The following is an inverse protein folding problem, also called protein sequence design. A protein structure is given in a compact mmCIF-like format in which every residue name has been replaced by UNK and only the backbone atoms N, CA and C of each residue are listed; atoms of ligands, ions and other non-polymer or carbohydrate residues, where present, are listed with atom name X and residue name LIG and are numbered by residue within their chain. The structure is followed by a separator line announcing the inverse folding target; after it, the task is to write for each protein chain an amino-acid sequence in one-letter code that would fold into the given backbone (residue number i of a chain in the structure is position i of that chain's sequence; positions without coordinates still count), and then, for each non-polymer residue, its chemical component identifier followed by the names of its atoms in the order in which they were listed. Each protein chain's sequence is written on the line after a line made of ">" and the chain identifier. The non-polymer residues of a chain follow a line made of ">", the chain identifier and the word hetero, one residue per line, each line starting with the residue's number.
data_IF_580513122704
#
_entry.id   IF_580513122704
#
_cell.length_a   1.000
_cell.length_b   1.000
_cell.length_c   1.000
_cell.angle_alpha   90.00
_cell.angle_beta   90.00
_cell.angle_gamma   90.00
#
_symmetry.space_group_name_H-M   'P 1'
#
loop_
_entity.id
_entity.type
_entity.pdbx_description
1 polymer ?
#
# COMPACT_ATOMS: atom_id res chain seq x y z
N UNK A 1 -44.48 -6.18 39.88
CA UNK A 1 -43.80 -5.85 38.86
C UNK A 1 -42.79 -5.18 38.58
N UNK A 2 -41.72 -5.72 38.90
CA UNK A 2 -40.22 -5.64 38.96
C UNK A 2 -39.13 -6.81 38.41
N UNK A 3 -39.80 -7.31 36.56
CA UNK A 3 -38.46 -8.23 36.45
C UNK A 3 -38.68 -8.66 34.42
N UNK A 4 -38.94 -6.82 34.28
CA UNK A 4 -39.52 -6.97 32.80
C UNK A 4 -38.67 -6.25 31.84
N UNK A 5 -38.00 -5.45 32.29
CA UNK A 5 -37.53 -4.38 32.33
C UNK A 5 -35.62 -4.09 31.55
N UNK A 6 -35.27 -5.90 32.01
CA UNK A 6 -33.86 -6.12 31.90
C UNK A 6 -33.18 -6.60 30.48
N UNK A 7 -34.20 -7.03 29.72
CA UNK A 7 -33.96 -7.97 28.71
C UNK A 7 -33.74 -6.84 27.28
N UNK A 8 -33.69 -5.32 27.22
CA UNK A 8 -34.42 -4.50 25.85
C UNK A 8 -32.69 -4.18 25.98
N UNK A 9 -31.90 -4.30 26.92
CA UNK A 9 -30.82 -3.41 26.85
C UNK A 9 -29.36 -4.38 26.35
N UNK A 10 -29.25 -5.83 25.11
CA UNK A 10 -28.31 -5.99 25.27
C UNK A 10 -28.31 -6.25 23.67
N UNK A 11 -29.38 -5.68 22.87
CA UNK A 11 -29.12 -5.78 21.48
C UNK A 11 -28.57 -4.83 20.29
N UNK A 12 -27.82 -3.86 21.29
CA UNK A 12 -27.36 -3.00 20.42
C UNK A 12 -25.76 -2.62 20.35
N UNK A 13 -24.94 -3.53 20.75
CA UNK A 13 -23.76 -4.10 20.74
C UNK A 13 -23.16 -4.37 19.42
N UNK A 14 -23.64 -5.26 18.86
CA UNK A 14 -23.37 -6.34 17.47
C UNK A 14 -23.29 -5.59 16.04
N UNK A 15 -23.41 -3.54 16.39
CA UNK A 15 -23.69 -3.13 15.37
C UNK A 15 -22.35 -2.82 14.35
N UNK A 16 -21.50 -2.03 15.66
CA UNK A 16 -20.30 -1.53 15.47
C UNK A 16 -18.75 -2.37 15.05
N UNK A 17 -18.81 -3.46 14.72
CA UNK A 17 -17.69 -4.60 14.31
C UNK A 17 -17.70 -4.45 12.96
N UNK A 18 -18.72 -4.03 12.28
CA UNK A 18 -18.60 -4.67 10.58
C UNK A 18 -18.35 -3.05 9.83
N UNK A 19 -17.91 -1.93 10.40
CA UNK A 19 -17.02 -0.84 9.74
C UNK A 19 -15.48 -0.67 8.97
N UNK A 20 -14.91 -1.93 9.62
CA UNK A 20 -13.63 -1.96 8.35
C UNK A 20 -13.57 -1.14 7.20
N UNK A 21 -14.10 -0.34 6.94
CA UNK A 21 -13.85 0.72 5.87
C UNK A 21 -13.27 0.44 4.69
N UNK A 22 -13.09 -0.72 4.11
CA UNK A 22 -12.31 -1.48 3.01
C UNK A 22 -12.50 0.19 2.15
N UNK A 23 -10.93 0.88 2.50
CA UNK A 23 -10.38 1.92 2.03
C UNK A 23 -9.71 0.90 0.70
N UNK A 24 -9.94 1.66 -0.34
CA UNK A 24 -9.46 0.65 -1.48
C UNK A 24 -7.95 0.84 -2.05
N UNK A 25 -7.68 -0.31 -1.96
CA UNK A 25 -5.80 -0.20 -1.96
C UNK A 25 -5.74 1.11 -2.65
N UNK A 26 -4.20 2.26 -2.33
CA UNK A 26 -4.26 3.46 -3.27
C UNK A 26 -3.85 2.62 -4.55
N UNK A 27 -4.49 3.52 -5.55
CA UNK A 27 -4.09 2.62 -7.07
C UNK A 27 -2.58 3.27 -7.42
N UNK A 28 -2.06 2.11 -7.60
CA UNK A 28 -0.46 2.41 -7.49
C UNK A 28 -0.09 2.93 -9.35
N UNK A 29 0.04 4.18 -8.93
CA UNK A 29 0.52 4.53 -10.53
C UNK A 29 2.47 4.44 -11.00
N UNK A 30 2.25 3.37 -11.62
CA UNK A 30 3.71 2.53 -12.26
C UNK A 30 4.03 3.92 -13.17
N UNK A 31 3.09 4.32 -13.99
CA UNK A 31 3.76 5.28 -15.22
C UNK A 31 4.39 6.50 -14.14
N UNK A 32 3.89 7.35 -13.19
CA UNK A 32 4.30 8.45 -12.74
C UNK A 32 6.21 7.86 -12.32
N UNK A 33 5.96 6.52 -11.45
CA UNK A 33 7.27 6.50 -10.99
C UNK A 33 8.27 6.03 -11.80
N UNK A 34 8.27 5.53 -13.21
CA UNK A 34 9.07 4.68 -14.08
C UNK A 34 9.98 6.09 -14.82
N UNK A 35 9.74 7.34 -14.70
CA UNK A 35 10.56 8.29 -15.13
C UNK A 35 11.45 8.69 -13.64
N UNK A 36 11.46 8.79 -12.37
CA UNK A 36 12.05 8.94 -11.97
C UNK A 36 13.06 7.75 -11.38
N UNK A 37 12.20 6.48 -11.57
CA UNK A 37 13.42 5.53 -11.65
C UNK A 37 14.57 5.24 -12.48
N UNK A 38 14.12 5.74 -13.48
CA UNK A 38 15.35 5.52 -15.04
C UNK A 38 16.36 6.37 -14.53
N UNK A 39 16.48 7.19 -13.59
CA UNK A 39 17.96 8.07 -13.14
C UNK A 39 18.94 7.11 -12.42
N UNK A 40 18.21 6.03 -11.55
CA UNK A 40 18.70 5.78 -10.38
C UNK A 40 19.17 4.30 -11.83
N UNK A 41 18.04 3.60 -12.18
CA UNK A 41 18.49 2.34 -12.65
C UNK A 41 19.47 2.08 -14.25
N UNK A 42 19.01 3.35 -15.26
CA UNK A 42 19.06 3.32 -16.34
C UNK A 42 17.67 2.82 -17.03
N UNK A 43 18.53 2.50 -18.21
CA UNK A 43 16.94 1.47 -18.57
C UNK A 43 16.33 0.51 -17.95
N UNK A 44 15.04 0.54 -17.92
CA UNK A 44 13.76 -0.56 -17.17
C UNK A 44 14.02 -1.72 -17.48
N UNK A 45 14.01 -2.60 -17.19
CA UNK A 45 14.06 -4.11 -17.96
C UNK A 45 12.67 -4.59 -17.39
N UNK A 46 12.23 -4.16 -15.67
CA UNK A 46 10.88 -4.49 -15.26
C UNK A 46 10.49 -3.75 -13.70
N UNK A 47 8.82 -3.81 -13.84
CA UNK A 47 8.50 -2.77 -12.50
C UNK A 47 7.96 -3.95 -11.60
N UNK A 48 7.95 -4.08 -10.49
CA UNK A 48 7.28 -4.75 -9.53
C UNK A 48 6.22 -4.13 -8.70
N UNK A 49 5.30 -3.87 -8.08
CA UNK A 49 4.52 -3.19 -7.29
C UNK A 49 4.26 -4.57 -6.16
N UNK A 50 4.22 -3.37 -4.66
CA UNK A 50 3.69 -4.28 -3.77
C UNK A 50 2.86 -3.48 -3.03
N UNK A 51 1.86 -3.91 -2.48
CA UNK A 51 0.96 -3.05 -1.76
C UNK A 51 1.53 -3.20 -0.29
N UNK A 52 1.61 -2.08 0.84
CA UNK A 52 1.81 -1.98 1.91
C UNK A 52 0.93 -1.42 3.04
N UNK A 53 1.04 -1.54 4.23
CA UNK A 53 0.20 -0.88 5.22
C UNK A 53 0.64 0.71 4.68
N UNK A 54 1.68 1.36 4.21
CA UNK A 54 1.75 2.60 4.03
C UNK A 54 1.79 3.02 2.33
N UNK A 55 1.54 2.13 1.77
CA UNK A 55 1.32 2.45 0.33
C UNK A 55 1.68 1.59 -0.71
N UNK A 56 1.82 1.90 -1.50
CA UNK A 56 2.89 1.47 -2.62
C UNK A 56 4.26 1.58 -2.68
N UNK A 57 4.86 0.26 -2.99
CA UNK A 57 5.89 0.15 -2.85
C UNK A 57 6.36 -0.50 -4.25
N UNK A 58 7.70 0.56 -4.91
CA UNK A 58 7.82 -0.27 -6.52
C UNK A 58 8.99 -0.86 -6.27
N UNK A 59 9.36 -1.90 -6.84
CA UNK A 59 11.00 -2.55 -7.09
C UNK A 59 10.91 -2.38 -8.66
N UNK A 60 12.35 -1.78 -8.95
CA UNK A 60 12.63 -1.42 -10.39
C UNK A 60 13.80 -2.23 -10.35
N UNK A 61 13.90 -2.49 -11.55
CA UNK A 61 14.99 -3.38 -12.44
C UNK A 61 15.26 -2.87 -13.66
N UNK A 62 16.50 -1.99 -13.40
CA UNK A 62 17.22 -1.73 -14.99
C UNK A 62 18.52 -2.16 -15.31
N UNK A 63 19.01 -1.34 -16.07
CA UNK A 63 20.63 -1.60 -16.65
C UNK A 63 21.56 -1.53 -15.36
N UNK A 64 21.47 -0.54 -14.97
CA UNK A 64 22.51 -0.23 -13.95
C UNK A 64 22.46 -0.85 -12.50
N UNK A 65 20.96 -1.47 -11.99
CA UNK A 65 21.06 -1.62 -10.71
C UNK A 65 19.48 -2.04 -10.31
N UNK A 66 18.98 -2.35 -9.18
CA UNK A 66 17.95 -2.44 -8.85
C UNK A 66 17.37 -0.91 -7.34
N UNK A 67 16.60 -0.62 -7.76
CA UNK A 67 16.20 0.50 -6.57
C UNK A 67 14.81 -0.03 -6.26
N UNK A 68 14.52 0.43 -5.15
CA UNK A 68 13.37 0.39 -4.85
C UNK A 68 12.50 1.79 -3.90
N UNK A 69 11.53 2.35 -4.81
CA UNK A 69 10.88 3.76 -4.50
C UNK A 69 9.60 3.49 -3.71
N UNK A 70 9.35 4.65 -2.82
CA UNK A 70 7.88 4.46 -2.43
C UNK A 70 7.02 5.35 -2.87
N UNK A 71 5.79 5.37 -2.59
CA UNK A 71 4.72 5.88 -2.94
C UNK A 71 4.98 7.54 -3.89
N UNK A 72 5.88 8.15 -3.30
CA UNK A 72 6.08 9.24 -3.80
C UNK A 72 7.01 9.43 -4.72
N UNK A 73 7.82 8.08 -5.07
CA UNK A 73 8.89 7.90 -5.84
C UNK A 73 9.96 8.35 -4.87
N UNK A 74 10.29 8.21 -3.74
CA UNK A 74 11.72 8.41 -2.99
C UNK A 74 12.18 7.19 -2.80
N UNK A 75 13.76 7.70 -3.33
CA UNK A 75 14.46 6.28 -2.78
C UNK A 75 14.47 5.60 -1.43
N UNK A 76 14.10 4.33 -1.25
CA UNK A 76 14.54 3.63 -0.59
C UNK A 76 15.71 2.99 -0.15
N UNK A 77 16.14 2.28 -1.68
CA UNK A 77 17.22 1.53 -1.43
C UNK A 77 17.50 1.30 -2.92
N UNK A 78 18.99 1.37 -3.28
CA UNK A 78 19.33 1.42 -4.49
C UNK A 78 20.18 -0.08 -4.65
N UNK A 79 20.32 -1.25 -5.64
CA UNK A 79 21.40 -2.05 -5.35
C UNK A 79 22.31 -1.67 -6.82
N UNK A 80 23.23 -1.64 -6.59
CA UNK A 80 24.20 -1.28 -8.32
C UNK A 80 24.59 -2.55 -9.02
N UNK A 81 23.84 -3.18 -10.04
CA UNK A 81 24.38 -4.27 -11.08
C UNK A 81 26.22 -4.20 -11.35
N UNK A 82 26.84 -5.61 -11.11
CA UNK A 82 28.03 -5.67 -11.42
C UNK A 82 28.43 -5.73 -12.51
#
# INVERSE_FOLDING_TARGET
>A
MKKLLLLSLSMVSLSLAWHRKYEPMSNCDVNSISSDASSYVGSIEDIKVSHTKKGCLYTIKGSKGIAKLDKNGNLLYFKKKR
#
